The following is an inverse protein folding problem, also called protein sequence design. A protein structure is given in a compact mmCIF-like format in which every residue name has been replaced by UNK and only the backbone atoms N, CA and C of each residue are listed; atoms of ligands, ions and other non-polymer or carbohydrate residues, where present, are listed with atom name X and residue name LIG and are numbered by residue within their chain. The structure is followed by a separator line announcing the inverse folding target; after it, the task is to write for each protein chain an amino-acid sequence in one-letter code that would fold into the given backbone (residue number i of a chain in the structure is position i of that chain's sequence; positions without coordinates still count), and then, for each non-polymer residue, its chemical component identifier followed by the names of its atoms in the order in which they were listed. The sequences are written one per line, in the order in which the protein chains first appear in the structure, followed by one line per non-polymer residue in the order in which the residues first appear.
data_IF_028302596006
#
_entry.id   IF_028302596006
#
_cell.length_a   1.000
_cell.length_b   1.000
_cell.length_c   1.000
_cell.angle_alpha   90.00
_cell.angle_beta   90.00
_cell.angle_gamma   90.00
#
_symmetry.space_group_name_H-M   'P 1'
#
loop_
_entity.id
_entity.type
_entity.pdbx_description
1 polymer ?
#
# COMPACT_ATOMS: atom_id res chain seq x y z
N UNK A 1 21.74 23.46 26.27
CA UNK A 1 21.29 21.75 26.49
C UNK A 1 20.20 22.01 26.03
N UNK A 2 18.84 22.89 25.95
CA UNK A 2 17.49 23.21 25.61
C UNK A 2 17.67 23.82 24.33
N UNK A 3 18.34 24.33 23.83
CA UNK A 3 18.18 24.76 22.56
C UNK A 3 18.71 23.85 21.46
N UNK A 4 19.53 22.92 21.62
CA UNK A 4 20.29 21.75 20.61
C UNK A 4 19.09 20.94 20.39
N UNK A 5 18.21 20.59 21.47
CA UNK A 5 17.30 19.76 21.49
C UNK A 5 15.95 19.91 20.72
N UNK A 6 15.58 21.28 20.22
CA UNK A 6 14.51 21.75 19.73
C UNK A 6 14.85 21.96 17.95
N UNK A 7 16.32 22.14 18.32
CA UNK A 7 16.71 21.89 16.31
C UNK A 7 16.69 20.12 16.05
N UNK A 8 17.02 19.33 17.21
CA UNK A 8 17.07 17.77 16.46
C UNK A 8 15.47 17.45 16.29
N UNK A 9 14.34 18.25 16.61
CA UNK A 9 12.99 17.83 16.65
C UNK A 9 12.62 18.69 14.87
N UNK A 10 13.44 19.61 14.64
CA UNK A 10 12.80 20.31 13.15
C UNK A 10 13.92 19.71 12.05
N UNK A 11 14.89 18.31 12.33
CA UNK A 11 15.01 17.43 11.21
C UNK A 11 14.65 16.44 11.36
N UNK A 12 13.60 15.94 12.08
CA UNK A 12 13.12 14.62 12.14
C UNK A 12 11.69 14.60 11.24
N UNK A 13 11.74 14.77 10.05
CA UNK A 13 10.27 14.59 9.20
C UNK A 13 10.99 14.00 8.12
N UNK A 14 12.34 13.08 7.91
CA UNK A 14 12.53 12.53 6.99
C UNK A 14 11.51 11.23 6.51
N UNK A 15 10.71 11.39 5.26
CA UNK A 15 10.08 10.05 4.96
C UNK A 15 10.87 9.08 5.41
N UNK A 16 10.47 8.18 5.64
CA UNK A 16 10.42 6.76 6.12
C UNK A 16 9.60 5.45 5.53
N UNK A 17 10.14 4.81 5.19
CA UNK A 17 9.09 3.16 4.93
C UNK A 17 8.66 2.78 5.67
N UNK A 18 7.47 2.83 6.12
CA UNK A 18 6.97 1.38 7.12
C UNK A 18 6.24 0.20 6.47
N UNK A 19 6.75 -0.66 6.84
CA UNK A 19 6.16 -2.00 6.36
C UNK A 19 4.27 -2.21 6.57
N UNK A 20 3.57 -2.03 5.44
CA UNK A 20 2.20 -2.30 5.50
C UNK A 20 1.74 -3.55 5.27
N UNK A 21 1.14 -3.76 5.86
CA UNK A 21 0.26 -5.19 5.93
C UNK A 21 -1.07 -5.71 4.88
N UNK A 22 -0.40 -6.03 3.58
CA UNK A 22 -1.33 -6.14 2.40
C UNK A 22 -2.69 -6.86 2.58
N UNK A 23 -2.59 -7.97 3.74
CA UNK A 23 -3.70 -8.75 4.31
C UNK A 23 -3.58 -10.03 2.93
N UNK A 24 -2.60 -9.85 2.64
CA UNK A 24 -2.60 -11.31 1.46
C UNK A 24 -0.94 -11.43 1.59
N UNK A 25 -0.93 -13.04 1.32
CA UNK A 25 0.91 -13.55 1.64
C UNK A 25 0.73 -13.95 -0.23
N UNK A 26 -0.16 -13.43 -1.31
CA UNK A 26 0.09 -13.43 -3.00
C UNK A 26 1.06 -12.33 -3.07
N UNK A 27 1.97 -12.60 -4.37
CA UNK A 27 2.57 -11.92 -4.42
C UNK A 27 2.64 -10.90 -5.65
N UNK A 28 1.91 -9.19 -5.07
CA UNK A 28 1.23 -8.24 -5.65
C UNK A 28 2.78 -8.31 -6.88
N UNK A 29 2.48 -7.54 -8.14
CA UNK A 29 3.00 -6.97 -9.33
C UNK A 29 2.61 -5.51 -9.89
N UNK A 30 1.33 -5.22 -9.63
CA UNK A 30 0.72 -4.32 -9.84
C UNK A 30 -0.13 -2.96 -8.77
N UNK A 31 0.30 -1.75 -8.81
CA UNK A 31 -0.15 -0.87 -7.90
C UNK A 31 -0.64 0.38 -8.55
N UNK A 32 -1.77 0.95 -8.27
CA UNK A 32 -2.24 2.23 -9.06
C UNK A 32 -2.58 2.96 -8.02
N UNK A 33 -2.48 4.87 -8.14
CA UNK A 33 -2.39 5.58 -6.60
C UNK A 33 -3.20 6.88 -7.24
N UNK A 34 -4.58 6.09 -6.52
CA UNK A 34 -6.16 7.22 -7.37
C UNK A 34 -5.48 9.17 -6.28
N UNK A 35 -5.24 8.67 -4.92
CA UNK A 35 -5.54 9.81 -3.98
C UNK A 35 -4.29 9.50 -3.12
N UNK A 36 -4.41 10.42 -1.85
CA UNK A 36 -3.86 9.96 -0.59
C UNK A 36 -4.05 9.21 0.17
N UNK A 37 -5.65 8.79 0.05
CA UNK A 37 -5.85 7.90 0.78
C UNK A 37 -6.11 6.50 0.00
N UNK A 38 -6.42 6.88 -1.03
CA UNK A 38 -7.00 5.41 -2.13
C UNK A 38 -5.91 4.88 -3.25
N UNK A 39 -5.81 3.55 -2.77
CA UNK A 39 -5.06 2.87 -3.49
C UNK A 39 -4.82 1.43 -4.20
N UNK A 40 -4.76 1.25 -5.40
CA UNK A 40 -5.43 -0.12 -5.65
C UNK A 40 -4.00 -1.41 -5.88
N UNK A 41 -4.06 -2.46 -5.61
CA UNK A 41 -2.69 -3.27 -5.82
C UNK A 41 -3.27 -4.73 -6.20
N UNK A 42 -2.45 -5.54 -7.45
CA UNK A 42 -2.84 -6.58 -7.91
C UNK A 42 -2.38 -7.60 -8.10
N UNK A 43 -1.95 -8.86 -8.30
CA UNK A 43 -1.08 -10.14 -7.95
C UNK A 43 -1.75 -11.42 -8.48
N UNK A 44 -0.87 -12.34 -8.09
CA UNK A 44 -1.60 -14.00 -8.33
C UNK A 44 -2.83 -14.00 -7.63
N UNK A 45 -2.95 -15.47 -8.63
CA UNK A 45 -4.23 -16.19 -7.67
C UNK A 45 -5.22 -15.09 -7.88
N UNK A 46 -6.13 -14.29 -8.75
CA UNK A 46 -6.87 -13.36 -9.04
C UNK A 46 -6.89 -12.26 -7.98
N UNK A 47 -5.87 -12.02 -7.19
CA UNK A 47 -5.67 -11.28 -6.18
C UNK A 47 -5.50 -9.59 -6.24
N UNK A 48 -6.67 -8.69 -6.15
CA UNK A 48 -7.19 -7.60 -6.55
C UNK A 48 -7.27 -7.35 -4.57
N UNK A 49 -6.02 -5.98 -4.43
CA UNK A 49 -6.46 -5.59 -2.80
C UNK A 49 -6.83 -3.54 -2.83
N UNK A 50 -7.58 -3.03 -2.18
CA UNK A 50 -7.55 -1.82 -2.02
C UNK A 50 -7.53 -0.67 -0.57
N UNK A 51 -6.81 0.16 -0.57
CA UNK A 51 -6.84 0.79 0.85
C UNK A 51 -7.85 2.01 0.29
N UNK A 52 -8.46 2.40 1.44
CA UNK A 52 -8.83 3.85 1.42
C UNK A 52 -8.61 5.08 2.53
N UNK A 53 -7.48 4.44 3.45
CA UNK A 53 -6.98 5.05 4.64
C UNK A 53 -5.08 5.15 4.24
N UNK A 54 -4.78 5.49 2.92
CA UNK A 54 -3.62 5.87 2.93
C UNK A 54 -2.84 4.60 3.36
N UNK A 55 -3.16 3.27 3.14
CA UNK A 55 -2.55 2.18 3.17
C UNK A 55 -2.08 1.19 4.60
N UNK A 56 -3.05 2.18 5.62
CA UNK A 56 -3.22 1.40 6.80
C UNK A 56 -3.71 0.47 7.63
N UNK A 57 -5.04 0.10 6.02
CA UNK A 57 -5.85 -0.70 5.96
C UNK A 57 -5.87 -1.27 4.59
N UNK A 58 -5.55 -2.71 4.17
CA UNK A 58 -5.76 -2.79 2.85
C UNK A 58 -7.21 -4.20 2.82
N UNK A 59 -8.49 -3.59 1.91
CA UNK A 59 -9.63 -5.13 1.70
C UNK A 59 -9.00 -5.82 0.28
N UNK A 60 -9.43 -7.05 0.39
CA UNK A 60 -9.27 -7.94 -0.37
C UNK A 60 -10.59 -7.95 -1.19
N UNK A 61 -10.43 -8.18 -2.79
CA UNK A 61 -11.43 -7.53 -3.32
C UNK A 61 -11.94 -8.68 -4.54
N UNK A 62 -12.70 -10.19 -4.57
CA UNK A 62 -12.85 -10.94 -5.21
C UNK A 62 -12.96 -10.89 -6.31
N UNK A 63 -12.18 -11.39 -7.33
CA UNK A 63 -12.93 -11.49 -9.18
C UNK A 63 -12.89 -12.71 -8.81
N UNK A 64 -14.42 -12.72 -9.83
CA UNK A 64 -15.07 -13.87 -10.03
C UNK A 64 -14.21 -14.74 -11.41
N UNK A 65 -13.73 -16.24 -10.44
CA UNK A 65 -13.37 -16.58 -12.10
C UNK A 65 -11.97 -16.30 -11.95
N UNK A 66 -11.15 -15.29 -11.53
CA UNK A 66 -10.17 -14.90 -11.58
C UNK A 66 -9.01 -16.24 -10.98
N UNK A 67 -9.08 -16.92 -10.53
CA UNK A 67 -8.70 -17.59 -8.95
C UNK A 67 -7.57 -18.36 -9.55
N UNK A 68 -7.15 -18.54 -11.09
CA UNK A 68 -5.65 -19.24 -11.56
C UNK A 68 -5.23 -17.98 -12.73
N UNK A 69 -5.75 -16.57 -12.45
CA UNK A 69 -4.98 -15.93 -13.33
C UNK A 69 -4.16 -14.74 -12.70
N UNK A 70 -2.86 -14.54 -13.27
CA UNK A 70 -2.17 -13.34 -12.57
C UNK A 70 -2.32 -12.37 -12.90
N UNK A 71 -2.59 -11.15 -12.16
CA UNK A 71 -2.89 -9.72 -12.99
C UNK A 71 -1.44 -9.19 -12.67
N UNK A 72 -0.87 -8.47 -13.51
CA UNK A 72 0.06 -8.23 -14.20
C UNK A 72 0.25 -6.92 -13.94
N UNK A 73 -1.08 -5.98 -13.92
CA UNK A 73 -0.89 -3.95 -13.55
C UNK A 73 -2.45 -4.21 -13.39
N UNK A 74 -2.62 -3.00 -12.42
CA UNK A 74 -3.85 -2.89 -12.60
C UNK A 74 -3.98 -0.85 -12.78
N UNK A 75 -4.58 -0.19 -13.16
CA UNK A 75 -5.11 0.86 -13.47
C UNK A 75 -6.41 1.30 -13.10
N UNK A 76 -6.56 2.60 -12.12
CA UNK A 76 -7.36 3.11 -11.48
C UNK A 76 -8.12 4.46 -11.70
#
# INVERSE_FOLDING_TARGET
MILATILSALLSQQPAWQPQAGGTTERLRGVSAVSADVAWASGNNGTVIRTADGGKTWARLPVGGAESLDFRDIEA
#
